data_IF_151601513713
#
_entry.id   IF_151601513713
#
_cell.length_a   1.000
_cell.length_b   1.000
_cell.length_c   1.000
_cell.angle_alpha   90.00
_cell.angle_beta   90.00
_cell.angle_gamma   90.00
#
_symmetry.space_group_name_H-M   'P 1'
#
loop_
_entity.id
_entity.type
_entity.pdbx_description
1 polymer ?
#
# COMPACT_ATOMS: atom_id res chain seq x y z
N UNK A 1 14.41 -5.74 6.21
CA UNK A 1 13.05 -6.44 5.34
C UNK A 1 12.64 -5.61 4.28
N UNK A 2 12.33 -6.46 2.97
CA UNK A 2 11.63 -5.85 1.79
C UNK A 2 10.43 -6.15 1.92
N UNK A 3 9.82 -6.63 2.53
CA UNK A 3 8.22 -6.75 2.96
C UNK A 3 7.32 -5.67 2.27
N UNK A 4 6.16 -5.89 1.47
CA UNK A 4 5.49 -5.08 1.19
C UNK A 4 4.21 -5.44 2.37
N UNK A 5 3.41 -4.74 3.42
CA UNK A 5 2.33 -5.13 4.27
C UNK A 5 0.92 -4.36 3.91
N UNK A 6 -0.03 -5.04 3.48
CA UNK A 6 -1.52 -3.83 3.54
C UNK A 6 -1.79 -4.68 4.31
N UNK A 7 -2.56 -3.30 5.31
CA UNK A 7 -3.55 -3.14 6.22
C UNK A 7 -4.78 -2.66 5.99
N UNK A 8 -6.04 -3.53 5.97
CA UNK A 8 -7.08 -3.01 6.40
C UNK A 8 -7.71 -2.90 7.59
N UNK A 9 -7.93 -1.72 7.51
CA UNK A 9 -8.77 -1.50 9.05
C UNK A 9 -10.19 -1.75 8.87
N UNK A 10 -10.74 -3.43 10.07
CA UNK A 10 -11.72 -3.59 9.89
C UNK A 10 -13.09 -2.29 10.34
N UNK A 11 -12.58 -1.81 11.35
CA UNK A 11 -13.53 -0.18 11.73
C UNK A 11 -13.99 0.23 10.83
N UNK A 12 -12.11 1.11 10.27
CA UNK A 12 -12.84 2.22 8.73
C UNK A 12 -12.63 2.18 7.34
N UNK A 13 -12.75 0.60 7.01
CA UNK A 13 -12.29 0.21 6.05
C UNK A 13 -11.31 0.72 5.10
N UNK A 14 -10.17 1.44 5.85
CA UNK A 14 -9.15 2.23 5.32
C UNK A 14 -8.08 1.43 5.18
N UNK A 15 -7.63 1.57 3.98
CA UNK A 15 -6.48 0.86 3.35
C UNK A 15 -5.33 1.83 3.84
N UNK A 16 -3.78 0.69 4.53
CA UNK A 16 -2.57 1.04 4.40
C UNK A 16 -1.47 0.50 4.12
N UNK A 17 -0.57 0.89 3.25
CA UNK A 17 0.68 -0.17 2.93
C UNK A 17 1.81 0.30 3.84
N UNK A 18 2.34 -0.34 4.02
CA UNK A 18 3.81 -0.10 5.26
C UNK A 18 5.03 -1.10 4.21
N UNK A 19 6.36 0.15 3.76
CA UNK A 19 7.35 -0.86 3.22
C UNK A 19 7.94 0.44 2.90
N UNK A 20 9.39 -0.10 2.88
CA UNK A 20 10.30 0.61 2.84
C UNK A 20 10.83 1.63 3.98
N UNK A 21 10.37 1.48 5.32
CA UNK A 21 9.92 1.94 6.51
C UNK A 21 9.26 2.88 6.60
N UNK A 22 8.36 3.56 5.35
CA UNK A 22 6.87 4.46 5.52
C UNK A 22 5.96 3.49 5.51
N UNK A 23 4.99 4.30 6.16
CA UNK A 23 3.28 3.57 6.70
C UNK A 23 2.84 4.63 5.72
N UNK A 24 2.26 4.64 4.33
CA UNK A 24 0.88 5.29 3.34
C UNK A 24 -0.61 4.64 4.15
N UNK A 25 -1.22 5.79 4.68
CA UNK A 25 -2.50 5.48 5.36
C UNK A 25 -3.92 6.04 4.11
N UNK A 26 -4.67 5.74 4.55
CA UNK A 26 -6.17 6.34 3.76
C UNK A 26 -5.75 6.34 2.51
N UNK A 27 -5.38 4.95 1.98
CA UNK A 27 -5.07 4.79 0.39
C UNK A 27 -6.48 4.72 -0.27
N UNK A 28 -6.46 5.42 -1.64
CA UNK A 28 -7.68 4.98 -2.22
C UNK A 28 -7.23 4.02 -3.29
N UNK A 29 -8.08 2.98 -4.13
CA UNK A 29 -7.75 2.79 -5.21
C UNK A 29 -6.58 3.13 -6.32
N UNK A 30 -6.64 3.96 -6.55
CA UNK A 30 -5.73 4.58 -7.39
C UNK A 30 -3.90 4.89 -6.50
N UNK A 31 -4.30 5.37 -5.65
CA UNK A 31 -2.99 5.22 -4.68
C UNK A 31 -2.50 3.99 -4.18
N UNK A 32 -3.48 3.23 -4.15
CA UNK A 32 -3.15 1.51 -3.54
C UNK A 32 -2.27 0.85 -4.93
N UNK A 33 -2.87 0.75 -6.16
CA UNK A 33 -2.36 0.37 -7.35
C UNK A 33 -0.87 0.82 -7.46
N UNK A 34 -1.34 2.35 -7.79
CA UNK A 34 0.19 2.62 -7.62
C UNK A 34 1.56 2.31 -6.96
N UNK A 35 1.45 2.20 -5.63
CA UNK A 35 2.13 2.08 -4.39
C UNK A 35 2.33 0.45 -5.17
N UNK A 36 1.23 -0.08 -5.41
CA UNK A 36 1.91 -1.70 -5.76
C UNK A 36 3.09 -1.63 -6.80
N UNK A 37 2.47 -1.14 -8.00
CA UNK A 37 3.67 -1.12 -8.88
C UNK A 37 4.55 -0.43 -9.16
N UNK A 38 4.65 0.30 -8.21
CA UNK A 38 6.14 0.92 -7.28
C UNK A 38 6.85 -0.25 -6.70
N UNK A 39 6.20 -0.84 -5.95
CA UNK A 39 6.58 -2.13 -4.73
C UNK A 39 7.09 -3.64 -6.05
N UNK A 40 6.60 -3.79 -6.64
CA UNK A 40 6.59 -4.84 -7.64
C UNK A 40 7.30 -4.16 -9.15
N UNK A 41 7.51 -3.67 -9.66
CA UNK A 41 8.27 -3.00 -10.97
C UNK A 41 7.31 -3.48 -11.88
N UNK A 42 5.85 -2.88 -11.81
CA UNK A 42 5.20 -4.15 -12.69
C UNK A 42 4.91 -2.64 -13.95
N UNK A 43 5.62 -2.89 -15.50
CA UNK A 43 4.90 -1.60 -16.09
C UNK A 43 3.48 -1.89 -16.29
N UNK A 44 2.66 -0.93 -16.46
CA UNK A 44 1.62 -0.83 -16.96
C UNK A 44 1.90 0.28 -18.00
#
# INVERSE_FOLDING_TARGET
SDAVVIVVSEETRRISVAMNGELYKNLDEDSLRRKLEEAFRIAT
#
